data_IF_549769308719
#
_entry.id   IF_549769308719
#
_cell.length_a   1.000
_cell.length_b   1.000
_cell.length_c   1.000
_cell.angle_alpha   90.00
_cell.angle_beta   90.00
_cell.angle_gamma   90.00
#
_symmetry.space_group_name_H-M   'P 1'
#
loop_
_entity.id
_entity.type
_entity.pdbx_description
1 polymer ?
#
# COMPACT_ATOMS: atom_id res chain seq x y z
N UNK A 1 -11.21 -2.25 13.04
CA UNK A 1 -10.01 -2.47 12.63
C UNK A 1 -8.63 -2.72 13.32
N UNK A 2 -7.52 -2.99 12.88
CA UNK A 2 -6.60 -3.94 13.92
C UNK A 2 -5.35 -2.67 13.39
N UNK A 3 -4.97 -1.95 14.17
CA UNK A 3 -3.96 -1.35 14.14
C UNK A 3 -2.32 -1.70 14.08
N UNK A 4 -1.57 -0.58 13.88
CA UNK A 4 -0.13 -0.66 13.92
C UNK A 4 0.55 -0.22 14.84
N UNK A 5 1.76 -0.75 15.80
CA UNK A 5 2.36 -0.46 16.35
C UNK A 5 3.06 1.48 16.46
N UNK A 6 3.63 2.25 16.76
CA UNK A 6 4.04 3.34 16.45
C UNK A 6 5.87 2.85 16.16
N UNK A 7 6.20 1.97 16.47
CA UNK A 7 7.58 1.29 15.65
C UNK A 7 7.10 0.60 14.06
N UNK A 8 6.16 0.06 14.08
CA UNK A 8 5.89 -0.22 13.01
C UNK A 8 5.51 0.79 11.92
N UNK A 9 5.07 1.65 12.28
CA UNK A 9 4.12 3.05 11.75
C UNK A 9 5.74 3.70 11.30
N UNK A 10 6.54 3.69 11.95
CA UNK A 10 7.98 4.69 11.85
C UNK A 10 8.73 3.72 10.59
N UNK A 11 8.27 2.20 10.46
CA UNK A 11 9.21 1.77 10.07
C UNK A 11 8.09 2.10 8.05
N UNK A 12 7.36 2.19 8.19
CA UNK A 12 6.47 2.22 6.86
C UNK A 12 6.82 3.92 6.63
N UNK A 13 7.11 4.59 7.55
CA UNK A 13 7.17 5.56 6.69
C UNK A 13 8.58 5.73 6.16
N UNK A 14 9.58 5.32 6.76
CA UNK A 14 11.14 5.10 6.24
C UNK A 14 10.99 4.26 4.70
N UNK A 15 10.61 3.43 5.00
CA UNK A 15 10.25 2.63 3.61
C UNK A 15 9.30 3.10 2.49
N UNK A 16 8.04 3.83 2.49
CA UNK A 16 7.37 4.17 1.66
C UNK A 16 7.05 5.40 1.32
N UNK A 17 7.90 6.34 1.97
CA UNK A 17 7.94 7.72 2.17
C UNK A 17 6.60 8.61 2.09
N UNK A 18 5.84 7.97 1.58
CA UNK A 18 4.52 8.67 1.05
C UNK A 18 3.06 7.64 0.76
N UNK A 19 2.48 8.17 0.09
CA UNK A 19 1.26 6.89 -0.59
C UNK A 19 1.97 5.92 -1.46
N UNK A 20 2.57 5.10 -1.31
CA UNK A 20 3.22 3.77 -2.08
C UNK A 20 2.15 3.52 -3.75
N UNK A 21 1.10 4.28 -3.98
CA UNK A 21 0.28 3.91 -5.21
C UNK A 21 0.93 4.46 -6.09
N UNK A 22 1.01 4.11 -7.47
CA UNK A 22 1.29 4.83 -8.47
C UNK A 22 1.31 6.00 -8.76
N UNK A 23 2.07 7.02 -9.17
CA UNK A 23 2.45 8.39 -9.30
C UNK A 23 1.55 9.73 -8.47
N UNK A 24 1.71 9.09 -7.06
CA UNK A 24 0.92 9.51 -5.94
C UNK A 24 1.83 10.22 -5.51
N UNK A 25 1.55 11.59 -5.06
CA UNK A 25 3.04 12.09 -4.38
C UNK A 25 2.33 12.70 -2.55
N UNK A 26 1.08 12.12 -2.41
CA UNK A 26 0.99 12.59 -0.85
C UNK A 26 1.57 11.95 0.02
N UNK A 27 2.06 13.02 0.97
CA UNK A 27 3.45 12.59 2.01
C UNK A 27 2.89 11.55 3.57
N UNK A 28 3.74 10.92 4.01
CA UNK A 28 3.23 10.01 4.80
C UNK A 28 2.33 10.26 5.83
N UNK A 29 2.56 11.27 6.42
CA UNK A 29 2.08 12.01 7.65
C UNK A 29 0.28 12.15 7.02
N UNK A 30 0.06 11.83 5.75
CA UNK A 30 -1.61 12.21 5.53
C UNK A 30 -2.07 10.63 4.52
N UNK A 31 -1.08 9.36 5.57
CA UNK A 31 -1.12 7.81 4.82
C UNK A 31 -1.75 7.27 5.89
N UNK A 32 -2.45 6.31 5.53
CA UNK A 32 -2.90 5.26 6.51
C UNK A 32 -2.11 4.13 6.00
N UNK A 33 -1.47 2.85 7.32
CA UNK A 33 -1.31 1.67 7.30
C UNK A 33 -2.14 0.91 7.03
N UNK A 34 -2.16 0.16 5.59
CA UNK A 34 -3.21 -0.75 5.15
C UNK A 34 -2.21 -1.64 4.96
N UNK A 35 -3.19 -3.31 5.67
CA UNK A 35 -2.93 -4.40 5.45
C UNK A 35 -2.63 -4.91 3.82
N UNK A 36 -1.67 -5.45 3.40
CA UNK A 36 -1.98 -5.70 2.18
C UNK A 36 -2.65 -7.48 1.90
N UNK A 37 -2.26 -8.49 2.93
CA UNK A 37 -3.15 -9.03 2.92
C UNK A 37 -4.33 -8.77 4.20
N UNK A 38 -5.33 -9.37 4.23
CA UNK A 38 -6.08 -8.66 5.06
C UNK A 38 -5.88 -9.60 6.40
N UNK A 39 -5.95 -8.73 7.87
CA UNK A 39 -5.92 -9.46 9.26
C UNK A 39 -6.97 -10.87 9.56
N UNK A 40 -8.20 -9.98 8.58
CA UNK A 40 -9.41 -10.66 8.90
C UNK A 40 -9.19 -12.88 7.81
N UNK A 41 -8.38 -12.31 7.52
CA UNK A 41 -8.25 -13.76 6.77
C UNK A 41 -6.62 -14.27 6.94
N UNK A 42 -6.12 -14.06 8.45
CA UNK A 42 -4.87 -14.43 9.00
C UNK A 42 -3.75 -13.60 8.11
N UNK A 43 -3.94 -12.21 7.95
CA UNK A 43 -2.52 -11.54 7.39
C UNK A 43 -1.82 -11.13 8.81
N UNK A 44 -0.41 -11.34 8.73
CA UNK A 44 0.34 -10.33 9.75
C UNK A 44 0.21 -9.02 10.30
N UNK A 45 0.24 -8.56 11.23
CA UNK A 45 0.50 -7.26 11.55
C UNK A 45 2.08 -7.01 11.73
N UNK A 46 2.35 -6.55 10.42
CA UNK A 46 3.94 -6.48 10.31
C UNK A 46 4.19 -5.75 9.28
N UNK A 47 5.49 -4.91 9.40
CA UNK A 47 5.58 -4.09 7.85
C UNK A 47 5.93 -4.47 6.62
N UNK A 48 6.34 -5.93 7.40
CA UNK A 48 6.32 -6.38 6.02
C UNK A 48 4.93 -7.06 4.94
N UNK A 49 3.89 -7.24 5.54
CA UNK A 49 2.49 -7.17 5.31
C UNK A 49 1.68 -5.82 5.21
N UNK A 50 2.26 -4.59 5.02
CA UNK A 50 1.50 -2.98 5.02
C UNK A 50 2.64 -2.37 4.39
N UNK A 51 1.56 -1.41 4.01
CA UNK A 51 1.46 -0.17 3.02
C UNK A 51 0.96 1.22 3.10
N UNK A 52 1.91 2.08 2.92
CA UNK A 52 1.32 3.59 3.44
C UNK A 52 0.10 3.71 1.83
N UNK A 53 -1.08 4.12 2.35
CA UNK A 53 -1.88 4.63 1.76
C UNK A 53 -2.04 5.80 1.88
N UNK A 54 -2.76 6.96 0.98
CA UNK A 54 -3.89 8.04 1.24
C UNK A 54 -5.39 8.08 1.19
N UNK A 55 -5.97 8.89 1.75
CA UNK A 55 -7.06 7.95 1.79
C UNK A 55 -8.45 7.63 0.39
N UNK A 56 -7.50 8.52 -0.77
CA UNK A 56 -8.33 7.91 -1.97
C UNK A 56 -7.93 6.80 -2.02
N UNK A 57 -6.41 6.62 -2.47
CA UNK A 57 -5.75 4.93 -2.58
C UNK A 57 -6.50 4.12 -1.66
N UNK A 58 -6.20 4.29 -0.57
CA UNK A 58 -6.44 3.64 0.43
C UNK A 58 -8.34 3.02 -0.02
N UNK A 59 -9.19 3.81 -0.10
CA UNK A 59 -10.60 3.09 -0.78
C UNK A 59 -10.64 2.84 -1.76
N UNK A 60 -9.64 3.31 -2.55
CA UNK A 60 -9.55 2.30 -4.43
C UNK A 60 -9.02 0.97 -4.22
N UNK A 61 -8.20 0.67 -3.09
CA UNK A 61 -8.14 -0.49 -2.67
C UNK A 61 -8.98 -1.81 -2.02
N UNK A 62 -9.73 -1.04 -1.19
CA UNK A 62 -10.53 -2.06 -0.52
C UNK A 62 -12.02 -2.07 -1.38
N UNK A 63 -12.20 -1.09 -2.36
CA UNK A 63 -12.83 -0.97 -3.82
C UNK A 63 -12.73 -2.23 -5.07
N UNK A 64 -11.21 -2.67 -4.48
CA UNK A 64 -11.11 -3.48 -5.64
C UNK A 64 -10.11 -3.01 -6.73
N UNK A 65 -9.89 -1.78 -6.84
CA UNK A 65 -9.44 -1.19 -8.06
C UNK A 65 -7.97 -1.35 -7.98
N UNK A 66 -7.26 -2.13 -7.00
CA UNK A 66 -5.88 -2.14 -7.13
C UNK A 66 -5.76 -3.77 -5.98
N UNK A 67 -4.73 -4.61 -6.85
CA UNK A 67 -4.56 -5.53 -5.70
C UNK A 67 -3.11 -5.02 -5.34
N UNK A 68 -2.56 -5.63 -3.93
CA UNK A 68 -1.28 -4.94 -3.62
C UNK A 68 -0.43 -6.57 -3.70
N UNK A 69 0.60 -6.17 -4.50
CA UNK A 69 1.78 -7.23 -4.07
C UNK A 69 3.08 -6.86 -3.15
N UNK A 70 3.77 -7.40 -2.57
CA UNK A 70 5.31 -6.73 -1.94
C UNK A 70 6.13 -7.99 -2.29
N UNK A 71 6.77 -7.02 -2.93
CA UNK A 71 8.56 -7.90 -3.35
C UNK A 71 9.89 -7.18 -3.32
N UNK A 72 10.56 -8.27 -2.05
CA UNK A 72 11.54 -7.41 -1.42
C UNK A 72 11.36 -5.83 -0.98
N UNK A 73 10.40 -5.93 -0.05
CA UNK A 73 10.24 -4.61 0.40
C UNK A 73 9.43 -3.01 0.08
N UNK A 74 8.95 -4.06 -1.73
CA UNK A 74 8.38 -2.84 -2.57
C UNK A 74 6.93 -3.02 -2.59
N UNK A 75 6.65 -1.91 -2.79
CA UNK A 75 4.99 -2.08 -2.82
C UNK A 75 4.69 -2.23 -4.46
N UNK A 76 3.78 -2.80 -4.93
CA UNK A 76 3.51 -3.69 -6.85
C UNK A 76 1.99 -3.35 -6.83
N UNK A 77 1.54 -2.27 -7.42
CA UNK A 77 0.07 -2.53 -7.47
C UNK A 77 -0.36 -2.72 -8.72
N UNK A 78 -1.12 -3.97 -8.88
CA UNK A 78 -1.94 -4.88 -9.58
C UNK A 78 -2.96 -4.20 -9.96
N UNK A 79 -3.32 -3.71 -11.13
CA UNK A 79 -4.91 -2.76 -11.69
C UNK A 79 -5.86 -4.20 -11.96
N UNK A 80 -7.29 -3.60 -11.77
CA UNK A 80 -8.16 -4.49 -12.63
C UNK A 80 -7.80 -4.15 -13.67
N UNK A 81 -8.52 -5.35 -14.41
CA UNK A 81 -8.63 -5.58 -15.95
C UNK A 81 -9.61 -4.62 -16.67
N UNK A 82 -9.95 -3.73 -16.00
CA UNK A 82 -10.71 -2.73 -16.23
C UNK A 82 -10.34 -1.03 -16.73
N UNK A 83 -9.16 -0.95 -15.70
CA UNK A 83 -8.27 0.11 -15.51
C UNK A 83 -7.02 -0.60 -16.88
N UNK A 84 -6.69 -1.70 -16.48
CA UNK A 84 -5.72 -2.08 -17.26
C UNK A 84 -5.71 -3.83 -17.91
N UNK A 85 -5.81 -4.12 -19.20
CA UNK A 85 -6.46 -5.30 -19.35
C UNK A 85 -5.09 -6.37 -19.69
N UNK A 86 -3.75 -5.85 -19.43
CA UNK A 86 -2.72 -6.59 -19.34
C UNK A 86 -2.47 -6.82 -17.63
N UNK A 87 -2.94 -6.01 -16.93
CA UNK A 87 -2.88 -5.82 -15.65
C UNK A 87 -1.41 -5.48 -14.99
N UNK A 88 -0.92 -4.64 -16.12
CA UNK A 88 1.12 -4.71 -15.81
C UNK A 88 0.89 -3.96 -14.63
N UNK A 89 2.24 -4.63 -13.72
CA UNK A 89 2.56 -4.29 -12.08
C UNK A 89 3.33 -3.02 -12.33
N UNK A 90 2.46 -2.06 -11.28
CA UNK A 90 3.26 -0.44 -11.29
C UNK A 90 3.39 -0.36 -9.82
N UNK A 91 4.69 0.66 -9.59
CA UNK A 91 4.97 0.83 -7.95
C UNK A 91 5.44 2.48 -8.42
N UNK A 92 5.08 3.45 -7.44
CA UNK A 92 5.58 4.82 -7.00
C UNK A 92 7.10 5.26 -7.31
N UNK A 93 7.47 5.49 -7.87
CA UNK A 93 8.96 6.19 -8.29
C UNK A 93 9.06 7.47 -7.66
N UNK A 94 8.07 8.23 -7.46
CA UNK A 94 8.61 9.34 -7.03
C UNK A 94 9.08 9.36 -5.40
N UNK A 95 8.75 8.27 -4.64
CA UNK A 95 9.69 8.40 -3.05
C UNK A 95 10.92 7.67 -3.01
N UNK A 96 11.53 7.51 -4.16
CA UNK A 96 12.93 6.59 -4.71
C UNK A 96 14.21 6.75 -3.22
#
# INVERSE_FOLDING_TARGET
ARQFSADQRRGLIARDRGCAAPNCKIPAPWCDAHHVDPWKDGGSTSVANAVLLCSHHHHAVHAGMWSINMRNGIAWFIPTPYLDPDRRPRRNRFWR
#
